data_IF_837307803666
#
_entry.id   IF_837307803666
#
_cell.length_a   1.000
_cell.length_b   1.000
_cell.length_c   1.000
_cell.angle_alpha   90.00
_cell.angle_beta   90.00
_cell.angle_gamma   90.00
#
_symmetry.space_group_name_H-M   'P 1'
#
loop_
_entity.id
_entity.type
_entity.pdbx_description
1 polymer ?
#
# COMPACT_ATOMS: atom_id res chain seq x y z
N UNK A 1 22.84 5.22 -8.64
CA UNK A 1 21.87 6.07 -9.37
C UNK A 1 20.96 5.14 -9.00
N UNK A 2 19.81 5.68 -8.68
CA UNK A 2 18.74 4.73 -7.82
C UNK A 2 17.75 4.44 -9.54
N UNK A 3 16.14 3.84 -9.24
CA UNK A 3 15.72 3.25 -10.13
C UNK A 3 14.57 5.15 -9.97
N UNK A 4 14.25 5.28 -11.25
CA UNK A 4 13.23 6.19 -11.59
C UNK A 4 11.79 5.68 -10.77
N UNK A 5 10.95 6.33 -10.56
CA UNK A 5 9.83 6.23 -10.22
C UNK A 5 9.00 5.32 -11.30
N UNK A 6 9.20 6.03 -12.96
CA UNK A 6 8.57 5.27 -13.84
C UNK A 6 9.20 3.49 -14.23
N UNK A 7 10.28 3.62 -13.88
CA UNK A 7 11.03 2.72 -14.09
C UNK A 7 10.82 1.69 -13.49
N UNK A 8 10.87 1.85 -11.95
CA UNK A 8 10.03 1.09 -11.24
C UNK A 8 8.85 -0.04 -11.42
N UNK A 9 8.27 1.01 -12.28
CA UNK A 9 6.79 0.65 -12.45
C UNK A 9 6.78 -0.33 -13.40
N UNK A 10 7.73 -0.22 -14.86
CA UNK A 10 8.15 -0.60 -15.70
C UNK A 10 9.06 -2.17 -15.24
N UNK A 11 9.33 -1.94 -14.58
CA UNK A 11 10.22 -3.20 -14.18
C UNK A 11 9.40 -4.16 -13.38
N UNK A 12 8.57 -3.78 -12.32
CA UNK A 12 7.15 -4.59 -11.46
C UNK A 12 6.67 -4.94 -12.37
N UNK A 13 6.03 -4.62 -13.26
CA UNK A 13 5.21 -5.09 -14.69
C UNK A 13 5.92 -5.95 -15.57
N UNK A 14 6.92 -5.71 -15.86
CA UNK A 14 7.87 -6.61 -16.48
C UNK A 14 8.14 -8.29 -15.58
N UNK A 15 7.84 -7.88 -14.39
CA UNK A 15 8.18 -9.05 -13.36
C UNK A 15 7.24 -9.79 -13.34
N UNK A 16 5.52 -9.38 -12.80
CA UNK A 16 4.93 -9.61 -12.40
C UNK A 16 4.47 -10.71 -13.80
N UNK A 17 4.69 -10.03 -15.02
CA UNK A 17 4.36 -10.96 -16.37
C UNK A 17 4.96 -12.37 -16.70
N UNK A 18 6.18 -12.37 -16.19
CA UNK A 18 6.99 -13.20 -15.95
C UNK A 18 6.88 -14.53 -14.70
N UNK A 19 6.38 -14.06 -13.72
CA UNK A 19 6.03 -14.16 -12.16
C UNK A 19 6.20 -16.38 -12.49
N UNK A 20 5.20 -16.74 -12.53
CA UNK A 20 4.88 -18.07 -13.29
C UNK A 20 6.01 -18.88 -13.65
N UNK A 21 6.56 -18.47 -14.44
CA UNK A 21 7.75 -18.71 -15.06
C UNK A 21 9.11 -18.55 -14.63
N UNK A 22 9.00 -17.80 -13.24
CA UNK A 22 10.69 -17.71 -12.77
C UNK A 22 10.64 -18.21 -11.01
N UNK A 23 11.67 -19.06 -10.96
CA UNK A 23 11.98 -19.71 -9.44
C UNK A 23 12.05 -18.48 -8.32
N UNK A 24 11.38 -19.11 -7.22
CA UNK A 24 11.56 -18.43 -6.05
C UNK A 24 12.17 -17.61 -5.76
N UNK A 25 13.61 -17.83 -5.73
CA UNK A 25 14.48 -16.88 -5.07
C UNK A 25 14.86 -16.03 -6.41
N UNK A 26 14.95 -16.19 -7.42
CA UNK A 26 14.46 -14.93 -8.53
C UNK A 26 13.72 -14.24 -8.29
N UNK A 27 12.43 -14.38 -7.87
CA UNK A 27 11.49 -13.46 -7.63
C UNK A 27 11.81 -12.70 -6.42
N UNK A 28 12.17 -13.20 -5.15
CA UNK A 28 12.47 -12.63 -3.73
C UNK A 28 13.50 -12.02 -4.25
N UNK A 29 14.46 -11.76 -5.32
CA UNK A 29 15.85 -11.21 -5.32
C UNK A 29 15.38 -9.86 -5.92
N UNK A 30 14.85 -9.91 -7.17
CA UNK A 30 13.85 -8.64 -7.97
C UNK A 30 13.03 -7.75 -7.17
N UNK A 31 12.10 -8.57 -6.45
CA UNK A 31 11.43 -7.82 -5.26
C UNK A 31 12.56 -6.94 -4.42
N UNK A 32 13.16 -7.69 -3.57
CA UNK A 32 13.92 -7.01 -3.08
C UNK A 32 14.92 -5.68 -3.23
N UNK A 33 15.60 -5.88 -4.61
CA UNK A 33 16.16 -4.73 -5.41
C UNK A 33 15.03 -3.83 -5.61
N UNK A 34 14.01 -3.98 -6.38
CA UNK A 34 12.91 -2.97 -6.41
C UNK A 34 12.35 -2.12 -4.90
N UNK A 35 12.50 -2.51 -4.06
CA UNK A 35 11.52 -2.42 -2.46
C UNK A 35 13.14 -1.57 -1.86
N UNK A 36 13.97 -1.76 -2.12
CA UNK A 36 15.35 -1.26 -1.23
C UNK A 36 15.12 0.69 -1.42
N UNK A 37 14.65 0.98 -2.29
CA UNK A 37 14.62 2.44 -2.61
C UNK A 37 13.18 2.72 -3.04
N UNK A 38 13.11 4.17 -2.51
CA UNK A 38 11.70 4.79 -2.23
C UNK A 38 11.23 5.08 -3.61
N UNK A 39 11.74 5.10 -4.48
CA UNK A 39 10.94 5.01 -6.19
C UNK A 39 10.59 4.01 -6.53
N UNK A 40 11.31 2.92 -6.33
CA UNK A 40 11.29 1.54 -6.20
C UNK A 40 10.38 0.78 -6.20
N UNK A 41 10.02 1.04 -4.03
CA UNK A 41 9.00 0.46 -3.86
C UNK A 41 7.42 1.52 -3.87
N UNK A 42 7.91 2.80 -4.06
CA UNK A 42 6.58 3.33 -5.02
C UNK A 42 5.61 2.33 -6.41
N UNK A 43 6.75 2.37 -7.01
CA UNK A 43 6.14 1.15 -8.05
C UNK A 43 6.24 0.52 -8.20
N UNK A 44 6.59 -0.18 -7.43
CA UNK A 44 6.26 -2.13 -6.75
C UNK A 44 4.63 -1.52 -6.30
N UNK A 45 4.54 -0.97 -5.00
CA UNK A 45 3.35 -0.71 -4.53
C UNK A 45 2.07 -0.28 -5.29
N UNK A 46 2.20 0.44 -6.76
CA UNK A 46 1.13 1.18 -7.44
C UNK A 46 0.99 -0.06 -8.65
N UNK A 47 2.25 -0.89 -9.06
CA UNK A 47 1.55 -1.29 -9.99
C UNK A 47 0.81 -3.27 -9.13
N UNK A 48 1.58 -3.49 -8.03
CA UNK A 48 1.05 -4.35 -7.19
C UNK A 48 -0.10 -4.19 -6.77
N UNK A 49 -0.62 -3.34 -6.06
CA UNK A 49 -1.68 -3.44 -5.85
C UNK A 49 -3.20 -2.95 -6.72
N UNK A 50 -2.96 -2.37 -8.23
CA UNK A 50 -3.54 -2.85 -9.22
C UNK A 50 -3.37 -3.08 -9.93
N UNK A 51 -2.82 -4.18 -9.82
CA UNK A 51 -2.84 -5.07 -10.55
C UNK A 51 -4.09 -6.45 -10.45
N UNK A 52 -4.32 -6.83 -11.72
CA UNK A 52 -5.48 -7.85 -11.57
C UNK A 52 -5.16 -9.37 -11.90
N UNK A 53 -3.34 -9.37 -12.06
CA UNK A 53 -3.13 -11.05 -12.20
C UNK A 53 -3.59 -11.44 -10.54
N UNK A 54 -3.98 -12.94 -10.81
CA UNK A 54 -4.03 -14.05 -10.11
C UNK A 54 -3.11 -13.95 -8.68
N UNK A 55 -1.40 -13.57 -9.27
CA UNK A 55 -0.27 -13.91 -8.23
C UNK A 55 -0.95 -13.03 -7.13
N UNK A 56 -1.08 -11.32 -7.31
CA UNK A 56 -1.28 -10.57 -6.63
C UNK A 56 -2.61 -10.23 -5.39
N UNK A 57 -3.75 -11.44 -5.97
CA UNK A 57 -4.72 -11.87 -4.90
C UNK A 57 -4.27 -12.19 -3.82
N UNK A 58 -3.47 -12.43 -3.09
CA UNK A 58 -3.00 -12.99 -1.90
C UNK A 58 -1.07 -12.80 -1.68
N UNK A 59 -1.00 -12.06 -1.15
CA UNK A 59 0.68 -11.67 -0.99
C UNK A 59 1.42 -13.18 -1.13
N UNK A 60 2.33 -13.35 -1.81
CA UNK A 60 3.28 -14.87 -1.72
C UNK A 60 4.07 -14.64 -0.26
N UNK A 61 4.67 -15.77 -0.48
CA UNK A 61 6.01 -15.75 0.45
C UNK A 61 7.05 -14.89 0.20
N UNK A 62 7.47 -14.77 -0.88
CA UNK A 62 8.45 -14.19 -1.58
C UNK A 62 8.18 -12.26 -1.56
N UNK A 63 7.11 -12.39 -2.10
CA UNK A 63 6.38 -10.52 -1.44
C UNK A 63 6.53 -10.51 -0.14
N UNK A 64 6.28 -10.90 1.26
CA UNK A 64 6.67 -10.97 2.49
C UNK A 64 7.99 -10.76 2.84
N UNK A 65 8.72 -11.52 2.29
CA UNK A 65 10.18 -12.18 2.47
C UNK A 65 10.66 -10.74 1.77
N UNK A 66 10.92 -9.84 0.77
CA UNK A 66 11.08 -9.08 0.35
C UNK A 66 10.91 -7.57 0.63
N UNK A 67 9.59 -7.82 1.26
CA UNK A 67 8.69 -6.50 2.07
C UNK A 67 9.60 -6.04 3.13
N UNK A 68 9.87 -7.19 4.05
CA UNK A 68 10.35 -7.40 5.21
C UNK A 68 11.98 -6.74 5.12
N UNK A 69 12.26 -6.62 4.28
CA UNK A 69 13.83 -6.21 3.84
C UNK A 69 14.08 -4.58 4.37
N UNK A 70 12.92 -4.10 4.04
CA UNK A 70 12.64 -2.52 3.48
C UNK A 70 11.62 -1.78 4.54
N UNK A 71 11.54 -2.05 5.53
CA UNK A 71 10.87 -1.80 6.92
C UNK A 71 10.00 -0.75 7.10
N UNK A 72 11.20 0.08 6.87
CA UNK A 72 10.86 1.93 7.17
C UNK A 72 10.23 2.40 6.32
N UNK A 73 10.23 2.06 4.75
CA UNK A 73 10.11 2.21 3.64
C UNK A 73 8.23 2.03 3.52
N UNK A 74 8.51 0.83 3.84
CA UNK A 74 7.44 -0.47 3.42
C UNK A 74 5.91 0.01 4.00
N UNK A 75 6.70 0.29 5.52
CA UNK A 75 5.25 0.69 6.85
C UNK A 75 4.68 2.29 6.59
N UNK A 76 5.57 3.06 6.19
CA UNK A 76 4.87 4.03 5.50
C UNK A 76 3.96 3.91 4.33
N UNK A 77 4.67 3.57 3.32
CA UNK A 77 3.78 3.05 2.02
C UNK A 77 2.37 2.27 2.62
N UNK A 78 2.58 1.32 3.25
CA UNK A 78 1.05 0.71 3.58
C UNK A 78 0.17 1.42 4.36
N UNK A 79 0.50 2.16 5.30
CA UNK A 79 -0.25 3.28 5.65
C UNK A 79 -0.58 4.35 4.88
N UNK A 80 -0.02 4.82 4.21
CA UNK A 80 -0.47 5.92 2.93
C UNK A 80 -1.54 4.97 1.77
N UNK A 81 -1.14 4.16 1.42
CA UNK A 81 -2.00 3.02 0.65
C UNK A 81 -3.79 2.95 1.11
N UNK A 82 -3.35 2.70 2.39
CA UNK A 82 -4.57 2.23 3.36
C UNK A 82 -5.16 3.29 3.00
N UNK A 83 -4.99 4.49 3.93
CA UNK A 83 -5.59 5.74 3.95
C UNK A 83 -6.15 6.15 2.64
N UNK A 84 -5.45 6.55 1.31
CA UNK A 84 -5.46 7.04 0.33
C UNK A 84 -6.73 6.13 -0.47
N UNK A 85 -6.73 4.95 -0.42
CA UNK A 85 -7.58 4.07 -1.66
C UNK A 85 -8.92 3.76 -0.41
N UNK A 86 -8.99 3.71 0.76
CA UNK A 86 -10.45 3.71 1.79
C UNK A 86 -11.09 5.10 1.86
N UNK A 87 -9.68 6.27 1.73
CA UNK A 87 -11.07 7.48 0.73
C UNK A 87 -11.17 7.32 -0.35
N UNK A 88 -10.64 6.94 -1.30
CA UNK A 88 -11.23 6.68 -2.84
C UNK A 88 -12.25 6.10 -2.96
N UNK A 89 -12.64 5.02 -2.27
CA UNK A 89 -13.97 3.98 -2.17
C UNK A 89 -14.81 5.31 -2.01
N UNK A 90 -14.74 5.98 -0.53
CA UNK A 90 -15.73 6.73 -0.39
C UNK A 90 -16.40 7.91 -1.74
N UNK A 91 -15.22 8.43 -2.16
CA UNK A 91 -15.19 9.43 -2.71
C UNK A 91 -15.70 8.93 -4.36
N UNK A 92 -15.63 7.27 -4.51
CA UNK A 92 -16.06 7.01 -6.17
C UNK A 92 -17.63 6.95 -5.95
N UNK A 93 -17.74 5.85 -5.02
CA UNK A 93 -19.38 6.35 -4.60
C UNK A 93 -20.04 7.49 -4.43
N UNK A 94 -20.21 8.64 -3.96
CA UNK A 94 -20.25 9.58 -4.01
C UNK A 94 -20.71 10.19 -5.32
N UNK A 95 -19.72 9.86 -6.36
CA UNK A 95 -20.00 10.48 -7.81
C UNK A 95 -20.81 9.53 -8.34
N UNK A 96 -21.22 8.07 -7.74
CA UNK A 96 -22.14 7.01 -8.12
C UNK A 96 -21.09 6.36 -9.44
N UNK A 97 -19.80 6.58 -9.12
CA UNK A 97 -18.21 5.64 -10.11
C UNK A 97 -18.26 4.43 -9.48
N UNK A 98 -19.54 3.75 -9.53
CA UNK A 98 -18.90 2.16 -8.88
C UNK A 98 -17.78 1.40 -9.00
N UNK A 99 -17.20 1.59 -10.57
CA UNK A 99 -16.39 1.05 -11.01
C UNK A 99 -14.61 1.11 -10.81
N UNK A 100 -14.57 2.67 -10.53
CA UNK A 100 -13.25 3.08 -9.60
C UNK A 100 -13.59 2.80 -8.46
N UNK A 101 -14.66 2.77 -7.84
CA UNK A 101 -15.28 2.26 -6.48
C UNK A 101 -14.65 1.53 -5.79
N UNK A 102 -14.63 0.30 -6.86
CA UNK A 102 -14.48 -1.45 -6.63
C UNK A 102 -12.98 -1.62 -7.12
N UNK A 103 -12.35 -0.52 -8.16
CA UNK A 103 -10.27 -0.34 -7.93
C UNK A 103 -10.03 0.02 -6.99
N UNK A 104 -10.59 1.06 -6.23
CA UNK A 104 -10.24 1.42 -4.85
C UNK A 104 -10.56 0.30 -3.61
N UNK A 105 -11.33 -0.54 -3.64
CA UNK A 105 -11.64 -1.16 -2.50
C UNK A 105 -10.56 -2.69 -3.16
N UNK A 106 -10.43 -2.99 -4.18
CA UNK A 106 -9.11 -3.78 -4.26
C UNK A 106 -7.93 -3.67 -3.98
N UNK A 107 -7.72 -2.69 -3.88
CA UNK A 107 -6.36 -1.80 -3.46
C UNK A 107 -6.59 -1.59 -1.75
N UNK A 108 -7.72 -1.24 -1.15
CA UNK A 108 -7.91 -1.45 0.44
C UNK A 108 -7.36 -2.55 0.77
N UNK A 109 -8.53 -3.67 0.03
CA UNK A 109 -8.30 -4.85 0.58
C UNK A 109 -6.70 -5.79 0.60
N UNK A 110 -6.24 -5.50 -1.02
CA UNK A 110 -4.65 -5.75 -0.92
C UNK A 110 -3.34 -5.41 0.08
N UNK A 111 -3.82 -3.87 -0.12
CA UNK A 111 -3.26 -3.38 1.55
C UNK A 111 -3.41 -3.63 2.69
N UNK A 112 -4.60 -4.26 3.07
CA UNK A 112 -5.01 -4.80 4.26
C UNK A 112 -4.71 -5.82 4.01
N UNK A 113 -4.15 -7.23 3.54
CA UNK A 113 -3.80 -8.09 3.71
C UNK A 113 -2.27 -7.91 4.10
N UNK A 114 -1.62 -7.18 3.29
CA UNK A 114 -0.30 -7.16 3.17
C UNK A 114 0.21 -6.48 4.76
N UNK A 115 -0.59 -5.62 5.79
CA UNK A 115 -0.82 -5.13 7.13
C UNK A 115 -0.45 -6.18 7.74
N UNK A 116 -1.37 -7.01 7.69
CA UNK A 116 -2.09 -8.49 8.69
C UNK A 116 -0.67 -9.14 8.62
N UNK A 117 -0.01 -9.23 6.98
CA UNK A 117 1.40 -10.19 7.64
C UNK A 117 2.24 -9.86 7.82
N UNK A 118 2.41 -7.95 7.20
CA UNK A 118 3.99 -7.46 8.00
C UNK A 118 3.34 -6.87 9.16
N UNK A 119 2.73 -7.29 9.82
CA UNK A 119 2.49 -6.47 11.38
C UNK A 119 3.25 -6.71 12.25
N UNK A 120 3.86 -5.51 12.74
CA UNK A 120 5.26 -5.46 13.67
C UNK A 120 4.81 -4.32 14.32
N UNK A 121 5.90 -4.44 15.58
CA UNK A 121 5.58 -3.24 16.85
C UNK A 121 5.68 -1.50 15.89
N UNK A 122 6.29 -1.46 14.74
CA UNK A 122 6.88 -0.65 14.34
C UNK A 122 5.84 0.20 13.21
N UNK A 123 4.99 -0.86 12.48
CA UNK A 123 4.08 -0.68 11.73
C UNK A 123 2.39 -0.46 12.63
N UNK A 124 2.33 -0.85 13.77
CA UNK A 124 1.48 -0.66 14.34
C UNK A 124 1.56 0.84 15.42
N UNK A 125 2.90 1.15 15.32
CA UNK A 125 2.93 2.58 15.81
C UNK A 125 2.34 3.62 15.07
N UNK A 126 3.11 3.00 13.40
CA UNK A 126 2.69 4.34 12.40
C UNK A 126 0.92 4.47 12.17
N UNK A 127 0.44 3.06 12.58
CA UNK A 127 -0.82 2.98 12.59
C UNK A 127 -1.65 3.80 14.01
N UNK A 128 -0.80 3.59 15.17
CA UNK A 128 -1.20 4.68 16.01
C UNK A 128 -1.28 5.90 15.85
N UNK A 129 -0.07 5.97 14.80
CA UNK A 129 0.48 7.44 15.29
C UNK A 129 -0.71 8.99 13.72
N UNK A 130 -0.51 7.86 13.07
CA UNK A 130 -2.07 7.54 12.05
C UNK A 130 -3.79 7.91 12.39
N UNK A 131 -3.70 6.97 13.52
CA UNK A 131 -5.23 7.20 14.34
C UNK A 131 -5.07 8.63 15.29
N UNK A 132 -3.88 9.09 16.12
CA UNK A 132 -4.04 10.12 16.85
C UNK A 132 -4.20 11.31 15.78
N UNK A 133 -3.52 11.42 14.41
CA UNK A 133 -3.37 12.49 13.54
C UNK A 133 -5.11 12.79 13.28
N UNK A 134 -5.36 11.67 12.99
CA UNK A 134 -7.64 11.68 12.75
C UNK A 134 -8.14 12.02 13.64
N UNK A 135 -7.48 12.00 14.91
CA UNK A 135 -8.18 12.40 16.11
C UNK A 135 -8.09 13.77 16.16
N UNK A 136 -7.05 14.05 16.88
CA UNK A 136 -6.73 15.34 17.22
C UNK A 136 -6.30 16.59 16.19
N UNK A 137 -6.28 16.11 14.88
CA UNK A 137 -5.61 17.11 13.44
C UNK A 137 -4.14 16.89 13.81
N UNK A 138 -3.52 16.86 14.99
CA UNK A 138 -2.08 16.92 14.87
C UNK A 138 -1.36 15.99 14.99
N UNK A 139 -0.17 15.88 14.83
CA UNK A 139 0.88 14.70 14.62
C UNK A 139 1.64 14.63 13.72
N UNK A 140 2.03 13.41 13.17
CA UNK A 140 3.12 13.10 12.51
C UNK A 140 2.66 12.84 10.88
N UNK A 141 1.00 12.33 11.09
CA UNK A 141 0.58 12.11 9.95
C UNK A 141 -0.57 13.50 9.54
N UNK A 142 -0.52 14.87 10.53
CA UNK A 142 -1.30 15.65 10.08
C UNK A 142 -1.12 16.22 8.54
N UNK A 143 0.11 16.52 8.60
CA UNK A 143 0.93 17.45 7.15
C UNK A 143 0.35 16.01 5.54
N UNK A 144 0.10 15.33 5.62
CA UNK A 144 -0.26 13.89 4.73
C UNK A 144 -1.98 13.82 4.68
N UNK A 145 -2.61 14.49 5.66
CA UNK A 145 -4.13 14.52 5.75
C UNK A 145 -4.54 15.69 5.11
N UNK A 146 -3.85 16.38 5.39
CA UNK A 146 -4.23 17.97 4.90
C UNK A 146 -3.94 18.50 3.57
N UNK A 147 -2.78 17.62 3.33
CA UNK A 147 -2.32 17.69 1.43
C UNK A 147 -3.73 17.06 1.02
N UNK A 148 -4.53 16.13 1.50
CA UNK A 148 -4.96 15.22 0.53
C UNK A 148 -6.48 16.14 1.04
N UNK A 149 -6.84 16.73 2.14
CA UNK A 149 -7.82 17.35 2.25
C UNK A 149 -9.44 16.55 2.46
N UNK A 150 -9.54 15.42 3.27
CA UNK A 150 -10.17 14.17 3.06
C UNK A 150 -11.09 15.06 4.10
N UNK A 151 -12.67 14.53 3.81
CA UNK A 151 -13.73 15.29 3.96
C UNK A 151 -14.12 14.08 5.38
N UNK A 152 -15.24 14.77 5.77
CA UNK A 152 -15.85 13.54 7.66
C UNK A 152 -15.98 12.36 7.08
N UNK A 153 -16.79 11.81 6.31
CA UNK A 153 -17.26 10.75 5.21
C UNK A 153 -15.78 9.91 5.20
N UNK A 154 -14.94 10.16 4.51
CA UNK A 154 -13.44 9.46 4.23
C UNK A 154 -12.82 9.55 5.36
N UNK A 155 -12.59 10.34 6.73
CA UNK A 155 -12.03 10.46 7.65
C UNK A 155 -12.37 9.16 8.62
N UNK A 156 -13.94 8.90 8.91
CA UNK A 156 -14.81 8.50 9.57
C UNK A 156 -14.14 6.59 9.01
N UNK A 157 -14.49 6.71 7.19
CA UNK A 157 -14.15 5.22 7.15
C UNK A 157 -12.64 4.86 7.07
N UNK A 158 -11.58 5.89 7.49
CA UNK A 158 -10.60 5.74 7.55
C UNK A 158 -10.27 5.45 9.16
N UNK A 159 -10.60 6.18 9.29
CA UNK A 159 -10.67 5.62 11.07
C UNK A 159 -10.75 3.88 11.28
N UNK A 160 -12.20 3.77 10.87
CA UNK A 160 -13.11 2.15 10.96
C UNK A 160 -11.96 1.67 10.93
N UNK A 161 -11.90 1.22 9.47
CA UNK A 161 -10.09 0.46 8.46
C UNK A 161 -9.07 0.21 9.65
N UNK A 162 -8.55 1.57 9.73
CA UNK A 162 -7.02 1.29 11.04
C UNK A 162 -7.60 0.72 12.45
N UNK A 163 -8.49 0.74 12.74
CA UNK A 163 -9.38 0.03 14.19
C UNK A 163 -8.81 -1.52 14.04
N UNK A 164 -8.91 -2.12 12.74
CA UNK A 164 -9.07 -3.49 12.79
C UNK A 164 -7.37 -4.20 13.14
N UNK A 165 -6.54 -3.04 13.04
CA UNK A 165 -5.34 -3.40 12.93
C UNK A 165 -4.39 -2.97 14.19
N UNK A 166 -5.87 -2.15 15.16
CA UNK A 166 -4.99 -1.51 16.48
C UNK A 166 -5.37 -2.53 17.55
#
# INVERSE_FOLDING_TARGET
>A
MGITFENAIQQTQDLLSKIQSLDTDTITQKLTELVSTENGARGFFVTYLTSDLSYTEHPSLEVITALKTSPTLVNELLVKNLVMSTAMVIYHRSQGDEENARGSEKVQEKTSQLIKQLLSPALGEKLRQLATSLNTGQGEYQAFLERWGYDDCQRQAIAEIIQTFL
#
